data_IF_086567896454
#
_entry.id   IF_086567896454
#
_cell.length_a   1.000
_cell.length_b   1.000
_cell.length_c   1.000
_cell.angle_alpha   90.00
_cell.angle_beta   90.00
_cell.angle_gamma   90.00
#
_symmetry.space_group_name_H-M   'P 1'
#
loop_
_entity.id
_entity.type
_entity.pdbx_description
1 polymer ?
#
# COMPACT_ATOMS: atom_id res chain seq x y z
N UNK A 1 -45.23 25.72 10.85
CA UNK A 1 -45.19 25.74 12.23
C UNK A 1 -44.19 23.93 12.11
N UNK A 2 -43.00 24.25 12.54
CA UNK A 2 -42.19 23.32 12.27
C UNK A 2 -41.83 22.25 13.05
N UNK A 3 -42.50 21.10 12.65
CA UNK A 3 -42.79 19.70 13.48
C UNK A 3 -41.05 19.05 13.97
N UNK A 4 -40.80 19.13 14.86
CA UNK A 4 -39.83 18.60 15.01
C UNK A 4 -39.71 17.26 14.82
N UNK A 5 -39.29 16.69 13.81
CA UNK A 5 -39.27 15.35 13.66
C UNK A 5 -38.58 14.64 14.60
N UNK A 6 -38.76 13.95 15.69
CA UNK A 6 -38.49 12.56 16.49
C UNK A 6 -37.62 11.71 15.57
N UNK A 7 -36.58 11.13 16.32
CA UNK A 7 -35.92 10.31 16.31
C UNK A 7 -35.71 8.84 16.88
N UNK A 8 -35.62 8.01 16.33
CA UNK A 8 -35.77 6.67 17.34
C UNK A 8 -34.70 5.95 17.22
N UNK A 9 -34.01 5.07 18.21
CA UNK A 9 -33.53 4.22 18.01
C UNK A 9 -33.90 2.86 19.11
N UNK A 10 -34.04 1.78 18.61
CA UNK A 10 -34.46 0.45 18.98
C UNK A 10 -33.03 -0.54 20.15
N UNK A 11 -32.54 -0.50 21.21
CA UNK A 11 -32.10 -1.29 21.80
C UNK A 11 -32.58 -2.05 22.64
N UNK A 12 -32.10 -3.28 22.51
CA UNK A 12 -33.11 -4.64 22.91
C UNK A 12 -34.74 -4.14 22.81
N UNK A 13 -35.56 -4.27 23.79
CA UNK A 13 -36.65 -4.11 23.43
C UNK A 13 -37.14 -2.60 23.91
N UNK A 14 -36.35 -1.99 24.12
CA UNK A 14 -36.44 -0.68 24.63
C UNK A 14 -36.05 0.42 23.29
N UNK A 15 -37.34 1.90 23.12
CA UNK A 15 -37.54 2.84 21.96
C UNK A 15 -36.95 3.78 22.78
N UNK A 16 -35.99 4.37 22.36
CA UNK A 16 -34.93 5.88 22.76
C UNK A 16 -35.17 6.85 21.73
N UNK A 17 -35.71 7.59 22.21
CA UNK A 17 -35.57 9.06 21.83
C UNK A 17 -34.08 9.55 21.52
N UNK A 18 -33.91 9.80 20.19
CA UNK A 18 -32.48 10.30 20.17
C UNK A 18 -32.38 11.54 19.25
N UNK A 19 -31.07 12.14 19.35
CA UNK A 19 -31.14 13.18 18.46
C UNK A 19 -30.76 13.15 16.78
N UNK A 20 -31.02 13.36 15.82
CA UNK A 20 -30.41 13.52 14.32
C UNK A 20 -29.40 13.04 14.18
N UNK A 21 -28.28 13.31 14.69
CA UNK A 21 -26.32 12.94 14.27
C UNK A 21 -26.13 11.63 15.22
N UNK A 22 -27.17 11.20 16.19
CA UNK A 22 -27.31 10.39 16.90
C UNK A 22 -27.49 8.81 15.77
N UNK A 23 -29.06 9.45 15.52
CA UNK A 23 -29.54 8.34 14.78
C UNK A 23 -28.68 7.54 13.63
N UNK A 24 -28.28 8.64 12.76
CA UNK A 24 -27.36 8.83 11.55
C UNK A 24 -26.08 8.18 11.88
N UNK A 25 -25.44 7.96 13.01
CA UNK A 25 -24.10 7.53 13.32
C UNK A 25 -24.97 5.99 13.51
N UNK A 26 -25.83 5.59 14.27
CA UNK A 26 -26.14 4.38 14.47
C UNK A 26 -25.96 3.64 13.41
N UNK A 27 -27.11 4.02 12.55
CA UNK A 27 -27.63 3.75 11.20
C UNK A 27 -26.57 3.28 10.02
N UNK A 28 -25.28 4.15 9.90
CA UNK A 28 -24.57 4.58 9.08
C UNK A 28 -23.71 2.89 8.46
N UNK A 29 -23.35 2.45 9.76
CA UNK A 29 -22.25 1.38 9.45
C UNK A 29 -23.45 0.23 8.56
N UNK A 30 -25.16 0.12 9.44
CA UNK A 30 -25.99 -1.02 9.05
C UNK A 30 -26.11 -0.50 7.55
N UNK A 31 -26.08 0.71 7.55
CA UNK A 31 -26.88 1.02 5.70
C UNK A 31 -25.60 0.87 4.87
N UNK A 32 -24.67 0.92 4.93
CA UNK A 32 -23.22 0.54 4.73
C UNK A 32 -23.18 -0.60 3.97
N UNK A 33 -23.16 -1.66 4.88
CA UNK A 33 -23.07 -2.70 4.88
C UNK A 33 -24.47 -3.70 4.48
N UNK A 34 -25.48 -2.98 4.29
CA UNK A 34 -26.68 -3.22 3.77
C UNK A 34 -26.61 -3.30 2.16
N UNK A 35 -25.43 -1.69 1.88
CA UNK A 35 -25.54 -1.23 0.93
C UNK A 35 -24.60 -2.09 -0.20
N UNK A 36 -23.25 -3.39 0.53
CA UNK A 36 -22.18 -3.26 0.19
C UNK A 36 -22.29 -4.84 -0.14
N UNK A 37 -23.23 -5.85 0.59
CA UNK A 37 -23.83 -6.74 1.04
C UNK A 37 -25.04 -7.42 -0.16
N UNK A 38 -26.10 -6.52 -0.18
CA UNK A 38 -26.97 -6.44 -1.34
C UNK A 38 -26.42 -5.87 -2.70
N UNK A 39 -27.05 -4.42 -2.59
CA UNK A 39 -27.65 -4.05 -3.17
C UNK A 39 -26.30 -3.51 -4.25
N UNK A 40 -25.03 -3.51 -4.35
CA UNK A 40 -24.56 -3.72 -5.11
C UNK A 40 -23.85 -5.12 -6.26
N UNK A 41 -24.40 -6.34 -5.46
CA UNK A 41 -24.30 -7.63 -5.79
C UNK A 41 -25.43 -8.12 -6.67
N UNK A 42 -26.40 -6.99 -6.88
CA UNK A 42 -27.76 -7.45 -7.71
C UNK A 42 -27.68 -6.54 -8.77
N UNK A 43 -28.20 -7.01 -10.16
CA UNK A 43 -28.69 -6.59 -11.56
C UNK A 43 -29.57 -5.56 -11.14
N UNK A 44 -29.98 -4.20 -11.32
CA UNK A 44 -31.14 -3.48 -11.20
C UNK A 44 -31.89 -3.75 -12.88
N UNK A 45 -32.98 -3.85 -13.19
CA UNK A 45 -33.98 -3.60 -14.29
C UNK A 45 -34.72 -2.13 -13.52
N UNK A 46 -35.05 -0.90 -14.45
CA UNK A 46 -35.87 -0.60 -14.30
C UNK A 46 -36.67 -0.36 -15.50
N UNK A 47 -37.87 -0.61 -16.03
CA UNK A 47 -38.47 -0.74 -16.90
C UNK A 47 -39.53 0.91 -17.15
N UNK A 48 -39.33 1.29 -17.52
CA UNK A 48 -40.41 2.94 -18.36
C UNK A 48 -41.24 2.28 -19.05
N UNK A 49 -42.41 2.09 -18.46
CA UNK A 49 -43.73 1.61 -19.54
C UNK A 49 -44.07 2.49 -20.69
N UNK A 50 -43.91 3.78 -20.13
CA UNK A 50 -44.14 5.12 -21.35
C UNK A 50 -43.61 5.02 -22.34
N UNK A 51 -42.09 4.36 -22.20
CA UNK A 51 -41.07 4.77 -23.24
C UNK A 51 -40.98 3.39 -23.48
N UNK A 52 -41.10 2.29 -23.49
CA UNK A 52 -40.81 0.85 -23.78
C UNK A 52 -39.71 0.56 -23.45
N UNK A 53 -38.64 0.98 -22.61
CA UNK A 53 -37.52 1.00 -22.53
C UNK A 53 -37.33 0.50 -21.07
N UNK A 54 -36.01 -0.87 -21.33
CA UNK A 54 -35.07 -1.13 -19.84
C UNK A 54 -34.34 -0.58 -19.72
N UNK A 55 -33.94 -0.28 -18.57
CA UNK A 55 -32.69 0.20 -18.02
C UNK A 55 -31.96 -0.99 -17.33
N UNK A 56 -30.69 -1.69 -17.68
CA UNK A 56 -30.02 -2.59 -16.76
C UNK A 56 -28.90 -1.78 -16.27
N UNK A 57 -28.63 -1.83 -14.89
CA UNK A 57 -27.38 -1.46 -14.32
C UNK A 57 -26.83 -2.54 -13.75
N UNK A 58 -25.60 -2.81 -14.20
CA UNK A 58 -24.95 -4.15 -13.92
C UNK A 58 -24.38 -3.87 -12.84
N UNK A 59 -24.26 -5.66 -11.88
CA UNK A 59 -23.55 -5.26 -10.68
C UNK A 59 -22.46 -5.06 -11.10
N UNK A 60 -21.80 -4.56 -9.43
CA UNK A 60 -20.52 -4.07 -9.42
C UNK A 60 -19.55 -5.14 -9.30
N UNK A 61 -20.19 -7.14 -8.93
CA UNK A 61 -19.58 -7.93 -8.45
C UNK A 61 -19.88 -8.61 -9.38
N UNK A 62 -18.63 -9.11 -10.35
CA UNK A 62 -18.51 -10.50 -10.79
C UNK A 62 -17.67 -11.83 -10.33
N UNK A 63 -18.30 -12.93 -10.97
CA UNK A 63 -17.17 -13.94 -10.71
C UNK A 63 -16.17 -13.73 -11.77
N UNK A 64 -14.56 -14.54 -10.53
CA UNK A 64 -13.62 -14.88 -11.26
C UNK A 64 -13.32 -15.46 -12.60
N UNK A 65 -13.80 -16.29 -12.83
CA UNK A 65 -14.21 -17.46 -13.64
C UNK A 65 -14.48 -16.66 -15.19
N UNK A 66 -15.42 -15.97 -15.18
CA UNK A 66 -16.24 -15.59 -16.41
C UNK A 66 -15.26 -14.13 -16.39
N UNK A 67 -14.58 -13.13 -15.76
CA UNK A 67 -13.76 -12.47 -15.59
C UNK A 67 -12.26 -12.86 -16.93
N UNK A 68 -12.04 -14.20 -16.12
CA UNK A 68 -11.08 -14.47 -16.86
C UNK A 68 -11.17 -15.36 -18.48
N UNK A 69 -12.31 -15.99 -18.23
CA UNK A 69 -12.76 -16.13 -19.43
C UNK A 69 -13.05 -15.23 -20.46
N UNK A 70 -13.15 -13.74 -20.58
CA UNK A 70 -13.42 -12.68 -21.01
C UNK A 70 -11.72 -11.73 -20.96
N UNK A 71 -10.65 -12.64 -20.72
CA UNK A 71 -9.85 -12.37 -21.37
C UNK A 71 -8.91 -11.25 -19.94
N UNK A 72 -9.23 -11.05 -18.99
CA UNK A 72 -9.48 -9.53 -18.03
C UNK A 72 -8.13 -10.42 -17.26
N UNK A 73 -7.13 -10.00 -17.52
CA UNK A 73 -6.12 -11.19 -16.17
C UNK A 73 -5.70 -9.95 -15.16
N UNK A 74 -5.62 -10.54 -14.33
CA UNK A 74 -5.09 -10.16 -13.04
C UNK A 74 -3.36 -10.17 -12.57
N UNK A 75 -2.66 -8.88 -12.33
CA UNK A 75 -1.59 -9.10 -11.87
C UNK A 75 -0.92 -10.02 -10.71
N UNK A 76 -0.44 -11.17 -10.88
CA UNK A 76 0.09 -11.88 -9.78
C UNK A 76 1.03 -11.24 -9.26
N UNK A 77 0.44 -10.51 -7.75
CA UNK A 77 1.77 -9.54 -7.08
C UNK A 77 2.34 -10.30 -6.02
N UNK A 78 2.53 -11.42 -6.09
CA UNK A 78 3.38 -12.32 -5.36
C UNK A 78 4.81 -12.27 -5.88
N UNK A 79 4.67 -12.64 -7.42
CA UNK A 79 5.93 -12.06 -7.87
C UNK A 79 6.36 -10.74 -8.84
N UNK A 80 7.81 -10.52 -8.95
CA UNK A 80 8.12 -9.14 -9.40
C UNK A 80 7.58 -8.99 -11.28
N UNK A 81 6.65 -8.28 -11.64
CA UNK A 81 6.82 -7.92 -12.98
C UNK A 81 8.19 -8.06 -13.66
N UNK A 82 8.34 -8.35 -15.12
CA UNK A 82 9.37 -7.94 -15.72
C UNK A 82 10.05 -6.62 -15.71
N UNK A 83 9.32 -5.53 -15.01
CA UNK A 83 9.72 -4.57 -15.36
C UNK A 83 10.31 -3.94 -14.33
N UNK A 84 9.74 -4.55 -12.83
CA UNK A 84 10.32 -4.95 -11.57
C UNK A 84 11.35 -5.24 -11.33
N UNK A 85 11.91 -6.52 -12.45
CA UNK A 85 13.10 -7.07 -12.75
C UNK A 85 13.99 -6.16 -13.30
N UNK A 86 13.87 -5.21 -14.36
CA UNK A 86 14.61 -4.28 -14.89
C UNK A 86 15.54 -3.08 -14.48
N UNK A 87 14.13 -2.68 -13.30
CA UNK A 87 14.50 -1.68 -12.37
C UNK A 87 15.27 -2.05 -11.18
N UNK A 88 15.37 -3.47 -10.97
CA UNK A 88 16.81 -4.17 -10.05
C UNK A 88 17.64 -3.75 -10.89
N UNK A 89 17.73 -4.52 -12.14
CA UNK A 89 19.58 -4.37 -12.79
C UNK A 89 19.65 -3.35 -13.00
N UNK A 90 19.25 -2.21 -13.44
CA UNK A 90 19.16 -0.49 -13.52
C UNK A 90 19.69 -0.22 -12.32
N UNK A 91 18.92 0.06 -11.28
CA UNK A 91 19.57 0.06 -9.96
C UNK A 91 20.88 -0.46 -9.22
N UNK A 92 20.98 -1.86 -9.92
CA UNK A 92 22.36 -2.71 -9.37
C UNK A 92 23.22 -2.26 -9.44
N UNK A 93 23.06 -1.72 -11.00
CA UNK A 93 24.33 -1.27 -12.18
C UNK A 93 24.85 0.65 -11.70
N UNK A 94 23.95 1.10 -11.13
CA UNK A 94 24.15 2.18 -10.62
C UNK A 94 24.90 2.40 -9.55
N UNK A 95 24.57 1.54 -8.25
CA UNK A 95 24.94 0.88 -7.10
C UNK A 95 26.60 0.39 -7.35
N UNK A 96 26.82 -0.03 -8.17
CA UNK A 96 28.43 -0.73 -8.74
C UNK A 96 29.05 0.57 -9.08
N UNK A 97 28.18 1.31 -9.80
CA UNK A 97 28.88 2.85 -9.96
C UNK A 97 29.46 3.72 -9.22
N UNK A 98 28.43 3.74 -8.05
CA UNK A 98 28.44 4.46 -7.04
C UNK A 98 29.88 3.45 -5.62
N UNK A 99 29.90 2.48 -5.55
CA UNK A 99 30.75 2.42 -5.06
C UNK A 99 32.11 1.89 -5.42
N UNK A 100 32.26 2.17 -7.10
CA UNK A 100 33.66 2.38 -7.49
C UNK A 100 34.24 4.02 -7.68
N UNK A 101 33.49 4.58 -6.61
CA UNK A 101 33.77 6.17 -6.61
C UNK A 101 33.89 6.26 -5.15
N UNK A 102 33.88 4.93 -3.76
CA UNK A 102 34.42 4.93 -2.91
C UNK A 102 35.80 4.82 -2.85
N UNK A 103 36.68 5.61 -2.17
CA UNK A 103 37.93 5.20 -1.93
C UNK A 103 38.11 3.48 -1.28
N UNK A 104 39.30 3.22 -1.27
CA UNK A 104 39.65 1.16 -1.15
C UNK A 104 39.47 1.58 0.31
N UNK A 105 39.66 2.12 1.37
CA UNK A 105 38.97 1.74 2.57
C UNK A 105 37.80 1.84 3.00
N UNK A 106 36.99 2.82 2.56
CA UNK A 106 35.43 3.24 2.46
C UNK A 106 35.12 1.88 1.95
N UNK A 107 35.35 1.59 0.62
CA UNK A 107 34.75 0.33 -0.09
C UNK A 107 35.13 -1.17 1.12
N UNK A 108 36.36 -1.29 1.40
CA UNK A 108 36.43 -2.29 2.27
C UNK A 108 35.59 -2.23 3.14
N UNK A 109 35.56 -0.87 4.17
CA UNK A 109 34.06 -0.66 5.22
C UNK A 109 32.80 -1.40 5.02
N UNK A 110 32.43 -1.04 3.81
CA UNK A 110 31.10 -1.32 2.95
C UNK A 110 30.99 -2.99 3.02
N UNK A 111 32.70 -3.77 2.21
CA UNK A 111 32.80 -4.88 2.29
C UNK A 111 32.19 -5.51 3.68
N UNK A 112 33.13 -5.48 4.90
CA UNK A 112 32.89 -5.84 5.88
C UNK A 112 31.20 -5.72 6.62
N UNK A 113 30.98 -4.18 6.25
CA UNK A 113 29.43 -4.18 7.37
C UNK A 113 28.20 -5.02 6.87
N UNK A 114 28.44 -5.15 5.35
CA UNK A 114 27.12 -5.04 4.37
C UNK A 114 27.16 -6.62 3.49
N UNK A 115 28.51 -7.08 2.85
CA UNK A 115 28.60 -8.06 2.67
C UNK A 115 29.28 -9.32 3.52
N UNK A 116 29.36 -9.37 4.47
CA UNK A 116 30.02 -10.10 5.22
C UNK A 116 29.34 -10.13 6.68
N UNK A 117 28.14 -9.00 6.61
CA UNK A 117 27.63 -8.76 7.87
C UNK A 117 28.25 -8.97 9.09
N UNK A 118 29.26 -8.09 9.20
CA UNK A 118 30.33 -7.95 10.80
C UNK A 118 29.62 -6.76 11.09
N UNK A 119 29.61 -6.89 12.74
CA UNK A 119 29.11 -6.08 13.50
C UNK A 119 30.18 -4.68 13.90
N UNK A 120 29.97 -3.72 14.05
CA UNK A 120 30.28 -2.51 13.48
C UNK A 120 31.53 -2.73 14.86
N UNK A 121 31.41 -3.81 15.84
CA UNK A 121 32.60 -3.79 17.21
C UNK A 121 33.56 -4.64 16.35
N UNK A 122 33.41 -5.76 15.56
CA UNK A 122 34.21 -6.64 14.61
C UNK A 122 34.97 -5.79 13.96
N UNK A 123 34.43 -5.14 13.00
CA UNK A 123 35.22 -3.88 12.36
C UNK A 123 36.40 -3.11 12.73
N UNK A 124 35.69 -2.66 14.23
CA UNK A 124 36.61 -1.53 14.94
C UNK A 124 37.80 -2.04 14.92
N UNK A 125 37.43 -3.77 15.21
CA UNK A 125 38.90 -4.49 16.03
C UNK A 125 39.88 -4.63 15.12
N UNK A 126 38.87 -5.24 13.44
CA UNK A 126 39.51 -5.28 12.41
C UNK A 126 40.73 -4.05 11.75
N UNK A 127 40.04 -3.05 12.04
CA UNK A 127 40.44 -1.51 11.46
C UNK A 127 41.36 -0.94 12.86
N UNK A 128 41.65 -1.70 13.40
CA UNK A 128 42.12 -1.45 15.01
C UNK A 128 41.98 0.40 15.47
N UNK A 129 40.59 0.66 15.71
CA UNK A 129 40.02 1.71 15.56
C UNK A 129 38.90 2.18 16.95
N UNK A 130 38.25 2.86 17.64
CA UNK A 130 37.26 2.68 18.16
C UNK A 130 36.07 2.75 17.67
N UNK A 131 35.09 2.10 18.19
CA UNK A 131 33.67 1.61 17.34
C UNK A 131 33.09 2.51 17.19
N UNK A 132 33.30 3.53 17.74
CA UNK A 132 32.32 5.07 17.53
C UNK A 132 33.17 5.91 16.10
N UNK A 133 34.33 5.27 15.80
CA UNK A 133 35.04 5.87 14.16
C UNK A 133 33.98 5.00 13.61
N UNK A 134 34.49 3.70 13.32
CA UNK A 134 33.16 3.11 12.59
C UNK A 134 31.94 3.43 12.15
N UNK A 135 31.32 3.92 13.64
CA UNK A 135 29.65 4.35 12.75
C UNK A 135 29.89 5.54 12.44
N UNK A 136 31.02 6.60 12.54
CA UNK A 136 30.85 7.60 11.75
C UNK A 136 31.17 7.23 10.73
N UNK A 137 32.32 6.22 10.31
CA UNK A 137 32.67 6.22 9.45
C UNK A 137 31.43 5.78 8.10
N UNK A 138 30.68 4.79 8.51
CA UNK A 138 29.56 4.27 8.11
C UNK A 138 28.37 5.33 7.73
N UNK A 139 28.26 5.76 8.39
CA UNK A 139 27.15 7.15 8.24
C UNK A 139 27.59 7.93 7.03
N UNK A 140 28.74 8.40 6.94
CA UNK A 140 29.64 9.10 6.01
C UNK A 140 29.62 8.41 4.71
N UNK A 141 29.95 6.76 4.30
CA UNK A 141 29.92 6.56 3.66
C UNK A 141 28.78 6.04 2.86
N UNK A 142 27.18 5.62 3.55
CA UNK A 142 26.17 5.67 3.46
C UNK A 142 25.66 7.22 2.64
N UNK A 143 26.15 7.95 3.28
CA UNK A 143 25.43 9.89 2.77
C UNK A 143 26.35 9.88 1.38
N UNK A 144 27.35 9.45 1.34
CA UNK A 144 28.14 9.66 -0.03
C UNK A 144 27.27 8.07 -1.52
N UNK A 145 27.06 8.00 -1.05
CA UNK A 145 26.15 6.85 -1.83
C UNK A 145 24.60 7.24 -2.33
N UNK A 146 24.45 8.09 -1.23
CA UNK A 146 22.61 8.63 -1.01
C UNK A 146 23.29 9.62 -2.41
N UNK A 147 24.17 10.49 -1.92
CA UNK A 147 24.64 12.21 -2.30
C UNK A 147 24.21 11.31 -4.14
N UNK A 148 24.98 10.12 -4.16
CA UNK A 148 25.47 9.72 -5.64
C UNK A 148 24.34 9.23 -6.33
N UNK A 149 23.70 8.27 -6.13
CA UNK A 149 22.68 7.92 -6.40
C UNK A 149 21.22 8.75 -6.66
N UNK A 150 21.38 9.75 -5.81
CA UNK A 150 19.97 10.83 -5.93
C UNK A 150 20.65 11.79 -7.33
N UNK A 151 21.59 11.87 -7.76
CA UNK A 151 22.45 13.01 -8.61
C UNK A 151 22.45 11.59 -10.22
N UNK A 152 22.29 10.93 -10.14
CA UNK A 152 22.01 9.40 -11.20
C UNK A 152 21.18 9.11 -11.44
N UNK A 153 20.47 9.10 -10.85
CA UNK A 153 18.94 8.21 -10.95
C UNK A 153 17.97 9.35 -11.33
#
# INVERSE_FOLDING_TARGET
>A
MNEQKKWYITVGNERIEVSEEVYRAYWHYTEKEKYFMGKLKQEKFVANQENETVQVTPSKEDSLERLTECGLQFPDTSAPSPDDKVDDIELLILLDKALDKLPDEERRLVQELFYLEKTEREVAQLFHTAVGTIYYRKKKVLRKLKEYLEKNS
#
